data_IF_662202841961
#
_entry.id   IF_662202841961
#
_cell.length_a   1.000
_cell.length_b   1.000
_cell.length_c   1.000
_cell.angle_alpha   90.00
_cell.angle_beta   90.00
_cell.angle_gamma   90.00
#
_symmetry.space_group_name_H-M   'P 1'
#
loop_
_entity.id
_entity.type
_entity.pdbx_description
1 polymer ?
#
# COMPACT_ATOMS: atom_id res chain seq x y z
N UNK A 1 4.06 13.49 4.09
CA UNK A 1 3.48 11.93 4.43
C UNK A 1 4.44 11.18 5.73
N UNK A 2 5.68 10.69 5.66
CA UNK A 2 6.20 10.56 6.87
C UNK A 2 6.99 11.82 7.49
N UNK A 3 7.21 12.72 7.03
CA UNK A 3 7.41 13.60 8.10
C UNK A 3 6.60 14.18 9.28
N UNK A 4 5.34 13.85 8.76
CA UNK A 4 4.14 14.21 9.82
C UNK A 4 3.76 13.35 10.75
N UNK A 5 4.37 11.94 10.68
CA UNK A 5 5.11 11.32 11.80
C UNK A 5 4.50 12.04 13.31
N UNK A 6 3.52 11.56 13.90
CA UNK A 6 3.91 11.89 15.49
C UNK A 6 5.15 11.58 16.15
N UNK A 7 5.75 12.32 16.96
CA UNK A 7 7.11 12.51 17.79
C UNK A 7 6.79 11.40 18.99
N UNK A 8 6.04 10.92 19.09
CA UNK A 8 5.62 9.74 19.72
C UNK A 8 6.51 8.15 19.17
N UNK A 9 5.80 8.38 17.81
CA UNK A 9 6.54 6.72 17.29
C UNK A 9 8.76 7.29 17.01
N UNK A 10 8.53 8.31 17.28
CA UNK A 10 10.02 8.57 17.23
C UNK A 10 10.43 8.76 15.72
N UNK A 11 12.24 9.17 15.52
CA UNK A 11 12.49 9.44 13.84
C UNK A 11 11.93 8.94 13.16
N UNK A 12 11.17 9.80 11.75
CA UNK A 12 10.30 9.38 10.86
C UNK A 12 11.35 8.46 10.00
N UNK A 13 12.67 9.28 9.53
CA UNK A 13 13.62 8.57 8.57
C UNK A 13 13.97 7.07 9.12
N UNK A 14 14.29 6.67 10.40
CA UNK A 14 14.20 5.36 10.84
C UNK A 14 13.01 4.72 10.72
N UNK A 15 11.99 5.33 10.82
CA UNK A 15 10.62 4.46 10.64
C UNK A 15 10.78 4.21 9.02
N UNK A 16 11.01 5.68 8.20
CA UNK A 16 10.62 5.24 6.73
C UNK A 16 11.46 3.82 6.02
N UNK A 17 13.11 3.85 6.56
CA UNK A 17 13.93 3.17 6.14
C UNK A 17 13.59 1.80 7.30
N UNK A 18 12.81 1.28 7.75
CA UNK A 18 12.71 0.15 8.69
C UNK A 18 11.40 -0.47 8.07
N UNK A 19 10.35 0.78 7.32
CA UNK A 19 8.91 -0.05 6.85
C UNK A 19 9.55 0.01 5.37
N UNK A 20 10.40 0.39 4.23
CA UNK A 20 10.91 0.22 3.07
C UNK A 20 11.94 -1.04 3.08
N UNK A 21 12.59 -1.55 4.19
CA UNK A 21 13.17 -2.67 4.35
C UNK A 21 12.10 -3.53 4.62
N UNK A 22 11.69 -3.52 5.17
CA UNK A 22 10.41 -4.86 5.90
C UNK A 22 9.45 -4.84 4.55
N UNK A 23 9.14 -3.99 3.73
CA UNK A 23 8.57 -3.89 2.40
C UNK A 23 9.61 -4.96 1.42
N UNK A 24 10.93 -4.76 1.02
CA UNK A 24 11.92 -5.49 0.57
C UNK A 24 12.17 -7.23 1.00
N UNK A 25 11.91 -7.39 2.42
CA UNK A 25 11.88 -8.55 3.16
C UNK A 25 10.53 -9.10 3.58
N UNK A 26 9.66 -8.86 2.24
CA UNK A 26 8.44 -9.55 2.75
C UNK A 26 7.56 -9.48 3.54
N UNK A 27 8.27 -9.06 4.80
CA UNK A 27 7.50 -9.12 6.37
C UNK A 27 6.31 -8.60 6.16
N UNK A 28 5.41 -7.82 5.45
CA UNK A 28 4.11 -7.11 5.68
C UNK A 28 3.46 -8.39 4.86
N UNK A 29 3.83 -8.97 3.82
CA UNK A 29 2.84 -10.16 3.50
C UNK A 29 2.97 -11.09 4.51
N UNK A 30 3.91 -11.44 5.63
CA UNK A 30 3.99 -12.51 6.45
C UNK A 30 3.10 -12.02 7.89
N UNK A 31 2.89 -10.29 7.55
CA UNK A 31 2.27 -9.94 8.79
C UNK A 31 0.34 -10.02 8.20
N UNK A 32 0.64 -9.71 7.29
CA UNK A 32 -0.62 -10.28 6.37
C UNK A 32 -1.15 -11.81 7.02
N UNK A 33 -0.65 -12.26 6.35
CA UNK A 33 -0.96 -13.98 6.16
C UNK A 33 -1.20 -14.54 7.68
N UNK A 34 -0.94 -13.66 8.67
CA UNK A 34 -0.44 -14.59 10.02
C UNK A 34 -2.07 -13.87 10.44
N UNK A 35 -2.14 -12.33 10.46
CA UNK A 35 -3.46 -11.90 10.88
C UNK A 35 -4.72 -12.30 10.03
N UNK A 36 -4.65 -12.77 9.02
CA UNK A 36 -5.86 -13.68 8.35
C UNK A 36 -5.97 -14.96 9.40
N UNK A 37 -4.95 -15.62 9.05
CA UNK A 37 -4.93 -16.70 10.01
C UNK A 37 -5.79 -16.79 11.18
N UNK A 38 -5.13 -15.78 12.03
CA UNK A 38 -5.78 -15.58 13.11
C UNK A 38 -7.44 -15.22 13.20
N UNK A 39 -7.54 -14.22 12.47
CA UNK A 39 -8.96 -13.87 12.09
C UNK A 39 -10.10 -14.87 11.74
N UNK A 40 -9.07 -15.71 11.05
CA UNK A 40 -10.17 -17.02 10.23
C UNK A 40 -10.29 -17.83 11.55
N UNK A 41 -8.89 -18.42 12.61
CA UNK A 41 -9.25 -19.05 13.78
C UNK A 41 -10.46 -18.51 14.57
N UNK A 42 -10.73 -17.02 14.56
CA UNK A 42 -11.63 -16.40 15.66
C UNK A 42 -13.27 -16.31 14.81
N UNK A 43 -12.99 -16.60 13.48
CA UNK A 43 -14.13 -16.60 13.17
C UNK A 43 -14.48 -15.27 12.43
N UNK A 44 -13.70 -14.92 12.46
CA UNK A 44 -13.99 -12.61 12.46
C UNK A 44 -13.61 -12.61 10.85
N UNK A 45 -12.79 -13.65 10.08
CA UNK A 45 -12.72 -13.32 8.73
C UNK A 45 -14.22 -14.08 7.69
N UNK A 46 -14.44 -12.99 6.77
CA UNK A 46 -15.34 -13.53 5.66
C UNK A 46 -14.69 -13.05 4.68
N UNK A 47 -14.16 -14.10 3.58
CA UNK A 47 -12.98 -13.94 2.38
C UNK A 47 -13.95 -13.40 1.57
N UNK A 48 -14.87 -12.80 1.39
CA UNK A 48 -14.99 -11.28 0.36
C UNK A 48 -14.08 -10.25 0.44
N UNK A 49 -13.32 -10.22 -0.65
CA UNK A 49 -12.50 -8.97 -0.68
C UNK A 49 -12.97 -7.97 -1.36
N UNK A 50 -12.59 -6.87 -0.55
CA UNK A 50 -13.17 -5.91 -1.21
C UNK A 50 -11.53 -4.96 -1.50
N UNK A 51 -11.50 -4.99 -3.19
CA UNK A 51 -10.26 -4.50 -3.87
C UNK A 51 -10.60 -2.91 -3.76
N UNK A 52 -9.95 -1.93 -3.19
CA UNK A 52 -10.10 -1.01 -3.46
C UNK A 52 -8.91 0.18 -4.14
N UNK A 53 -9.18 1.24 -4.34
CA UNK A 53 -8.34 2.08 -4.93
C UNK A 53 -8.18 3.51 -4.64
N UNK A 54 -7.27 3.92 -3.83
CA UNK A 54 -7.31 5.47 -3.11
C UNK A 54 -6.40 6.26 -3.77
N UNK A 55 -6.29 7.50 -3.96
CA UNK A 55 -5.43 8.44 -4.72
C UNK A 55 -5.31 9.49 -3.75
N UNK A 56 -4.73 9.60 -3.45
CA UNK A 56 -4.12 10.68 -1.97
C UNK A 56 -2.88 11.79 -3.56
N UNK A 57 -4.19 12.77 -3.56
CA UNK A 57 -2.96 14.03 -4.46
C UNK A 57 -2.08 14.72 -3.20
N UNK A 58 -1.04 14.88 -4.03
CA UNK A 58 0.30 15.49 -3.17
C UNK A 58 0.52 17.01 -4.09
N UNK A 59 1.29 17.91 -3.13
CA UNK A 59 1.59 19.22 -4.33
C UNK A 59 3.30 18.41 -4.70
N UNK A 60 3.67 18.80 -6.34
CA UNK A 60 4.76 18.80 -6.65
C UNK A 60 5.95 18.26 -5.72
N UNK A 61 6.37 19.10 -5.16
CA UNK A 61 7.33 19.20 -4.01
C UNK A 61 7.21 18.16 -2.73
N UNK A 62 6.06 17.66 -2.78
CA UNK A 62 5.68 16.03 -1.68
C UNK A 62 5.71 15.26 -2.85
N UNK A 63 5.92 14.84 -4.01
CA UNK A 63 5.49 13.23 -4.64
C UNK A 63 7.30 13.08 -4.57
N UNK A 64 7.68 11.53 -4.54
CA UNK A 64 8.99 11.37 -4.30
C UNK A 64 8.51 10.25 -5.58
N UNK A 65 8.03 10.22 -6.44
CA UNK A 65 7.93 9.51 -7.69
C UNK A 65 8.74 10.42 -8.60
N UNK A 66 9.81 9.89 -9.46
CA UNK A 66 10.03 10.41 -10.68
C UNK A 66 9.17 10.52 -11.51
N UNK A 67 9.34 11.90 -12.37
CA UNK A 67 8.34 12.25 -13.09
C UNK A 67 9.16 11.52 -14.67
N UNK A 68 7.87 10.89 -14.56
CA UNK A 68 8.34 10.18 -16.82
C UNK A 68 7.57 11.10 -17.01
N UNK A 69 8.05 12.24 -17.82
CA UNK A 69 7.39 13.08 -18.58
C UNK A 69 7.41 12.67 -20.20
N UNK A 70 6.40 11.55 -19.82
CA UNK A 70 6.03 11.37 -21.30
C UNK A 70 4.24 10.08 -20.93
N UNK A 71 3.44 10.42 -21.66
CA UNK A 71 2.18 9.97 -21.81
C UNK A 71 2.62 8.46 -22.79
N UNK A 72 1.90 7.93 -22.82
CA UNK A 72 0.26 7.23 -22.73
C UNK A 72 0.04 6.03 -22.43
N UNK A 73 -0.90 6.12 -21.32
CA UNK A 73 -1.81 5.09 -20.57
C UNK A 73 -3.03 5.42 -20.91
N UNK A 74 -3.76 4.73 -22.24
CA UNK A 74 -5.01 5.11 -22.17
C UNK A 74 -5.83 3.57 -21.62
N UNK A 75 -6.58 3.94 -19.86
CA UNK A 75 -7.02 2.78 -19.30
C UNK A 75 -8.75 3.02 -19.56
N UNK A 76 -8.37 2.53 -20.83
CA UNK A 76 -9.92 2.33 -22.04
C UNK A 76 -9.77 0.91 -22.36
N UNK A 77 -10.10 -0.21 -22.38
CA UNK A 77 -9.87 -1.41 -22.45
C UNK A 77 -10.25 -2.50 -21.46
N UNK A 78 -11.50 -2.36 -20.78
CA UNK A 78 -11.79 -3.77 -19.87
C UNK A 78 -13.21 -3.95 -21.51
N UNK A 79 -12.66 -5.06 -22.03
CA UNK A 79 -13.69 -5.60 -22.58
C UNK A 79 -13.70 -7.29 -21.74
N UNK A 80 -15.43 -6.80 -21.71
CA UNK A 80 -15.86 -7.99 -20.98
C UNK A 80 -15.37 -9.55 -22.04
N UNK A 81 -15.38 -10.13 -21.19
CA UNK A 81 -15.50 -12.10 -21.47
C UNK A 81 -15.55 -13.02 -20.35
N UNK A 82 -17.00 -12.75 -19.50
CA UNK A 82 -17.58 -13.69 -19.23
C UNK A 82 -18.06 -14.65 -20.37
N UNK A 83 -17.37 -15.93 -20.48
CA UNK A 83 -18.59 -17.10 -21.05
C UNK A 83 -17.88 -18.59 -20.63
#
# INVERSE_FOLDING_TARGET
>A
PWRDVPERFGNWNTIYKNFNRWSEQGVWARVLERTQSLAQQSGDLDWVASIDSTIVRVHQHGATLPRTTGGDIELQEVRRRAT
#
